data_IF_929817759440
#
_entry.id   IF_929817759440
#
_cell.length_a   1.000
_cell.length_b   1.000
_cell.length_c   1.000
_cell.angle_alpha   90.00
_cell.angle_beta   90.00
_cell.angle_gamma   90.00
#
_symmetry.space_group_name_H-M   'P 1'
#
loop_
_entity.id
_entity.type
_entity.pdbx_description
1 polymer ?
#
# COMPACT_ATOMS: atom_id res chain seq x y z
N UNK A 1 -10.70 -15.97 -14.62
CA UNK A 1 -10.69 -14.02 -13.90
C UNK A 1 -11.62 -13.90 -12.46
N UNK A 2 -10.59 -14.02 -11.52
CA UNK A 2 -10.92 -14.43 -10.02
C UNK A 2 -11.43 -12.89 -9.42
N UNK A 3 -11.78 -11.82 -10.18
CA UNK A 3 -12.45 -10.82 -9.64
C UNK A 3 -13.96 -11.19 -9.41
N UNK A 4 -14.73 -12.15 -9.93
CA UNK A 4 -15.90 -12.42 -9.88
C UNK A 4 -16.43 -13.34 -8.62
N UNK A 5 -15.04 -13.84 -8.48
CA UNK A 5 -15.34 -15.18 -7.15
C UNK A 5 -16.13 -14.36 -5.79
N UNK A 6 -17.01 -15.42 -5.26
CA UNK A 6 -17.50 -14.97 -3.86
C UNK A 6 -16.41 -15.78 -3.24
N UNK A 7 -16.63 -15.14 -1.56
CA UNK A 7 -15.83 -16.03 -0.77
C UNK A 7 -15.94 -17.37 -0.38
N UNK A 8 -17.45 -17.77 -0.43
CA UNK A 8 -17.61 -19.00 -0.40
C UNK A 8 -16.78 -19.95 -1.43
N UNK A 9 -16.80 -19.64 -2.91
CA UNK A 9 -16.03 -20.26 -3.57
C UNK A 9 -14.69 -20.18 -3.55
N UNK A 10 -13.79 -19.36 -2.44
CA UNK A 10 -12.69 -19.34 -2.23
C UNK A 10 -12.16 -20.49 -1.17
N UNK A 11 -13.49 -20.89 -0.17
CA UNK A 11 -13.72 -21.42 0.81
C UNK A 11 -13.62 -22.98 -0.35
N UNK A 12 -13.98 -23.02 -0.72
CA UNK A 12 -14.38 -24.16 -1.53
C UNK A 12 -13.47 -24.73 -2.36
N UNK A 13 -12.99 -23.36 -3.19
CA UNK A 13 -11.38 -24.22 -3.61
C UNK A 13 -10.01 -24.80 -2.99
N UNK A 14 -10.17 -24.06 -1.61
CA UNK A 14 -9.10 -24.24 -1.16
C UNK A 14 -9.49 -25.54 -0.15
N UNK A 15 -10.64 -26.34 -0.27
CA UNK A 15 -10.85 -27.02 0.28
C UNK A 15 -10.53 -28.22 -0.79
N UNK A 16 -10.91 -28.31 -1.70
CA UNK A 16 -10.30 -29.15 -2.57
C UNK A 16 -8.93 -29.34 -2.92
N UNK A 17 -8.32 -28.37 -2.66
CA UNK A 17 -6.95 -28.29 -2.69
C UNK A 17 -6.15 -29.31 -1.41
N UNK A 18 -6.90 -28.78 0.04
CA UNK A 18 -6.34 -29.69 0.84
C UNK A 18 -6.78 -31.19 0.84
N UNK A 19 -7.94 -31.58 0.17
CA UNK A 19 -8.67 -32.67 0.13
C UNK A 19 -7.97 -33.33 -0.80
N UNK A 20 -7.05 -32.63 -1.99
CA UNK A 20 -6.36 -33.60 -2.97
C UNK A 20 -6.86 -33.98 -4.15
N UNK A 21 -8.35 -33.42 -4.02
CA UNK A 21 -9.64 -33.90 -4.72
C UNK A 21 -9.36 -33.60 -6.66
N UNK A 22 -8.46 -32.30 -6.64
CA UNK A 22 -8.31 -31.81 -7.95
C UNK A 22 -7.16 -32.93 -8.75
N UNK A 23 -7.91 -34.35 -9.13
CA UNK A 23 -7.17 -35.48 -9.94
C UNK A 23 -7.13 -35.13 -11.32
N UNK A 24 -7.65 -33.92 -11.88
CA UNK A 24 -7.48 -33.67 -12.98
C UNK A 24 -6.73 -32.74 -13.46
N UNK A 25 -5.44 -32.60 -12.46
CA UNK A 25 -4.49 -31.26 -12.56
C UNK A 25 -3.40 -32.08 -12.08
N UNK A 26 -1.99 -31.59 -13.07
CA UNK A 26 -0.99 -32.14 -12.60
C UNK A 26 0.03 -31.68 -11.10
N UNK A 27 0.93 -32.15 -10.60
CA UNK A 27 1.22 -31.67 -9.51
C UNK A 27 2.30 -30.23 -9.97
N UNK A 28 2.71 -30.00 -11.05
CA UNK A 28 3.24 -28.56 -11.49
C UNK A 28 1.62 -27.54 -11.41
N UNK A 29 0.78 -27.96 -12.00
CA UNK A 29 -0.24 -27.31 -12.24
C UNK A 29 -0.69 -27.25 -10.79
N UNK A 30 -1.23 -27.88 -9.81
CA UNK A 30 -1.59 -27.97 -8.24
C UNK A 30 -0.77 -26.91 -7.76
N UNK A 31 0.45 -26.80 -7.84
CA UNK A 31 1.18 -25.74 -6.95
C UNK A 31 1.19 -24.67 -7.54
N UNK A 32 1.02 -24.17 -8.98
CA UNK A 32 0.94 -23.03 -8.86
C UNK A 32 -0.75 -22.29 -9.23
N UNK A 33 -1.41 -23.11 -8.95
CA UNK A 33 -3.30 -22.99 -8.45
C UNK A 33 -2.79 -22.44 -6.80
N UNK A 34 -1.75 -23.20 -6.31
CA UNK A 34 -1.62 -22.59 -4.35
C UNK A 34 -1.35 -21.13 -4.66
N UNK A 35 -0.05 -20.99 -5.03
CA UNK A 35 0.84 -20.19 -5.21
C UNK A 35 -0.17 -19.03 -5.54
N UNK A 36 -1.11 -19.17 -6.61
CA UNK A 36 -2.09 -18.12 -7.23
C UNK A 36 -2.99 -17.95 -6.02
N UNK A 37 -4.04 -18.80 -5.70
CA UNK A 37 -4.53 -18.84 -4.55
C UNK A 37 -4.19 -17.77 -3.43
N UNK A 38 -3.25 -18.23 -2.92
CA UNK A 38 -2.53 -17.22 -1.73
C UNK A 38 -2.48 -16.29 -1.85
N UNK A 39 -2.00 -15.60 -3.27
CA UNK A 39 -1.69 -14.24 -3.58
C UNK A 39 -2.95 -13.42 -4.06
N UNK A 40 -3.85 -14.42 -4.70
CA UNK A 40 -5.50 -13.67 -4.90
C UNK A 40 -5.80 -13.45 -3.13
N UNK A 41 -5.94 -14.52 -1.96
CA UNK A 41 -6.48 -13.76 -0.56
C UNK A 41 -6.11 -12.57 0.30
N UNK A 42 -4.49 -12.76 -0.23
CA UNK A 42 -3.78 -11.65 0.32
C UNK A 42 -4.27 -10.52 -0.63
N UNK A 43 -4.53 -10.27 -1.45
CA UNK A 43 -5.49 -9.18 -2.63
C UNK A 43 -6.62 -8.66 -1.99
N UNK A 44 -7.53 -9.54 -1.56
CA UNK A 44 -8.52 -9.68 -0.99
C UNK A 44 -8.75 -8.83 0.25
N UNK A 45 -7.85 -9.02 1.00
CA UNK A 45 -7.62 -8.48 2.72
C UNK A 45 -7.28 -7.11 2.47
N UNK A 46 -6.13 -7.18 1.32
CA UNK A 46 -5.83 -5.48 1.06
C UNK A 46 -6.45 -4.76 1.06
N UNK A 47 -7.88 -5.38 -0.49
CA UNK A 47 -8.43 -4.56 -0.52
C UNK A 47 -9.56 -4.10 0.50
N UNK A 48 -9.69 -4.68 1.45
CA UNK A 48 -10.62 -4.86 2.73
C UNK A 48 -10.02 -3.62 3.80
N UNK A 49 -9.17 -3.81 3.87
CA UNK A 49 -8.33 -3.00 4.74
C UNK A 49 -8.19 -1.24 3.99
N UNK A 50 -7.98 -1.29 2.76
CA UNK A 50 -7.74 0.12 2.02
C UNK A 50 -9.54 0.34 2.11
N UNK A 51 -10.47 -0.24 1.80
CA UNK A 51 -11.66 0.03 1.83
C UNK A 51 -12.27 0.87 3.15
N UNK A 52 -11.87 -0.36 4.15
CA UNK A 52 -12.03 0.22 5.99
C UNK A 52 -11.50 1.38 6.02
N UNK A 53 -10.15 1.55 5.75
CA UNK A 53 -9.59 2.81 6.49
C UNK A 53 -10.08 4.19 5.43
N UNK A 54 -10.54 4.11 3.58
CA UNK A 54 -11.33 5.28 3.24
C UNK A 54 -12.47 5.63 4.10
N UNK A 55 -13.08 4.50 4.48
CA UNK A 55 -14.47 4.97 5.61
C UNK A 55 -13.80 5.43 6.49
N UNK A 56 -13.03 5.30 7.41
CA UNK A 56 -12.68 5.66 8.45
C UNK A 56 -12.17 6.95 8.38
N UNK A 57 -11.57 7.58 7.28
CA UNK A 57 -11.24 8.64 6.82
C UNK A 57 -12.23 9.92 6.22
N UNK A 58 -13.16 9.24 5.73
CA UNK A 58 -14.01 9.94 5.38
C UNK A 58 -14.83 10.23 6.60
N UNK A 59 -15.22 9.43 7.58
CA UNK A 59 -15.81 9.39 8.95
C UNK A 59 -14.98 10.53 10.15
N UNK A 60 -13.62 10.58 9.71
CA UNK A 60 -12.94 11.68 10.73
C UNK A 60 -13.01 13.35 9.58
N UNK A 61 -12.69 13.47 8.40
CA UNK A 61 -13.46 14.01 7.76
C UNK A 61 -14.87 15.07 8.07
N UNK A 62 -15.63 13.90 8.28
CA UNK A 62 -17.48 14.49 8.30
C UNK A 62 -17.41 15.05 9.84
N UNK A 63 -16.63 14.39 11.05
CA UNK A 63 -16.47 14.86 12.33
C UNK A 63 -15.70 16.07 12.61
N UNK A 64 -14.72 16.29 11.69
CA UNK A 64 -13.34 17.95 11.98
C UNK A 64 -14.62 18.92 10.69
N UNK A 65 -15.59 18.51 9.91
CA UNK A 65 -16.51 19.30 9.14
C UNK A 65 -15.31 19.76 8.15
N UNK A 66 -14.13 19.08 7.63
CA UNK A 66 -13.85 19.44 6.66
C UNK A 66 -14.41 19.25 5.04
N UNK A 67 -14.66 19.78 4.49
CA UNK A 67 -15.03 19.95 2.57
C UNK A 67 -13.95 18.72 2.18
N UNK A 68 -14.60 17.91 1.58
CA UNK A 68 -13.40 17.05 0.72
C UNK A 68 -12.51 17.73 0.84
N UNK A 69 -10.90 17.21 1.52
CA UNK A 69 -9.74 17.75 1.15
C UNK A 69 -9.65 18.11 -1.00
N UNK A 70 -9.21 18.68 -1.10
CA UNK A 70 -9.47 19.00 -2.62
C UNK A 70 -7.74 18.14 -2.42
N UNK A 71 -7.44 17.23 -3.39
CA UNK A 71 -6.25 16.12 -3.81
C UNK A 71 -5.96 17.14 -4.54
N UNK A 72 -6.27 18.17 -5.39
CA UNK A 72 -5.53 18.78 -6.19
C UNK A 72 -5.32 20.62 -5.64
N UNK A 73 -4.27 20.70 -4.86
CA UNK A 73 -3.77 21.83 -4.34
C UNK A 73 -2.93 22.45 -5.17
N UNK A 74 -4.16 23.43 -6.24
CA UNK A 74 -3.72 24.44 -7.03
C UNK A 74 -2.95 25.59 -6.66
N UNK A 75 -3.07 25.80 -5.41
CA UNK A 75 -1.93 27.04 -4.37
C UNK A 75 -0.71 26.48 -4.19
N UNK A 76 -0.34 25.28 -4.69
CA UNK A 76 0.70 25.29 -4.43
C UNK A 76 1.03 25.11 -5.82
N UNK A 77 2.01 26.24 -5.66
CA UNK A 77 2.75 27.29 -6.73
C UNK A 77 3.81 25.76 -7.40
N UNK A 78 3.88 25.32 -8.66
CA UNK A 78 4.48 24.31 -8.87
C UNK A 78 6.29 24.75 -9.06
N UNK A 79 6.51 24.17 -7.47
CA UNK A 79 8.03 24.67 -7.10
C UNK A 79 8.76 23.80 -8.38
N UNK A 80 9.91 24.27 -9.18
CA UNK A 80 10.74 23.56 -10.08
C UNK A 80 10.85 21.90 -9.73
N UNK A 81 10.75 21.22 -10.45
CA UNK A 81 11.49 19.68 -10.15
C UNK A 81 12.92 19.59 -9.75
N UNK A 82 13.40 19.28 -7.93
CA UNK A 82 14.12 18.93 -7.30
C UNK A 82 15.59 18.66 -8.47
N UNK A 83 15.99 19.77 -9.34
CA UNK A 83 17.32 19.23 -10.17
C UNK A 83 18.14 18.63 -8.94
N UNK A 84 18.54 16.97 -9.01
CA UNK A 84 19.62 16.61 -8.11
C UNK A 84 20.98 17.13 -8.42
N UNK A 85 21.39 18.26 -7.34
CA UNK A 85 22.28 19.00 -7.54
C UNK A 85 23.22 18.31 -6.69
N UNK A 86 24.01 17.39 -7.49
CA UNK A 86 25.22 16.51 -7.20
C UNK A 86 26.57 17.24 -5.75
N UNK A 87 25.94 17.88 -4.43
CA UNK A 87 26.76 18.94 -4.11
C UNK A 87 26.16 18.82 -2.81
N UNK A 88 26.88 18.18 -1.90
CA UNK A 88 26.55 17.50 -0.26
C UNK A 88 27.02 18.80 0.28
N UNK A 89 25.59 19.69 0.32
CA UNK A 89 25.63 20.84 1.39
C UNK A 89 25.21 20.11 2.77
N UNK A 90 26.01 19.87 3.97
CA UNK A 90 25.74 20.13 4.99
C UNK A 90 24.90 21.10 5.26
N UNK A 91 23.55 21.16 6.59
CA UNK A 91 23.42 21.32 7.03
C UNK A 91 23.53 22.29 8.33
N UNK A 92 23.42 23.70 8.48
CA UNK A 92 23.99 24.20 9.83
C UNK A 92 22.32 24.94 10.48
N UNK A 93 22.79 23.55 11.44
CA UNK A 93 21.51 23.93 12.33
C UNK A 93 22.25 24.38 14.11
N UNK A 94 21.19 25.09 14.80
CA UNK A 94 21.84 25.59 16.20
C UNK A 94 20.99 24.74 17.53
N UNK A 95 22.60 23.81 17.59
CA UNK A 95 21.47 23.04 19.01
C UNK A 95 20.75 23.17 20.32
N UNK A 96 20.44 22.32 20.71
CA UNK A 96 19.93 22.74 22.43
C UNK A 96 20.82 24.10 23.09
N UNK A 97 22.21 24.24 23.32
CA UNK A 97 22.86 25.11 23.55
C UNK A 97 23.33 26.20 22.77
N UNK A 98 22.47 26.57 21.97
CA UNK A 98 22.51 27.10 20.55
C UNK A 98 23.93 27.50 19.89
N UNK A 99 24.92 26.22 20.21
CA UNK A 99 25.89 26.30 19.18
C UNK A 99 25.37 25.96 17.75
N UNK A 100 25.74 26.92 16.58
CA UNK A 100 26.30 26.40 15.15
C UNK A 100 26.95 25.10 15.12
N UNK A 101 26.07 24.32 14.78
CA UNK A 101 26.52 22.83 14.12
C UNK A 101 25.98 22.34 12.70
N UNK A 102 26.94 21.70 11.55
CA UNK A 102 27.52 21.10 10.62
C UNK A 102 26.84 20.08 10.52
N UNK A 103 25.55 19.87 10.09
CA UNK A 103 25.45 18.22 9.66
C UNK A 103 25.60 17.87 8.03
N UNK A 104 26.60 17.32 8.54
CA UNK A 104 26.88 16.72 6.78
C UNK A 104 26.18 15.45 6.47
N UNK A 105 25.64 15.14 4.99
CA UNK A 105 25.03 14.09 5.12
C UNK A 105 26.53 13.16 4.44
N UNK A 106 26.48 12.00 4.87
CA UNK A 106 27.63 10.95 4.20
C UNK A 106 26.53 10.49 3.15
N UNK A 107 27.37 10.18 1.74
CA UNK A 107 26.56 9.32 0.62
C UNK A 107 26.31 7.57 0.93
#
# INVERSE_FOLDING_TARGET
>A
DFKRLRLQNIEDMLLLLVQGKLSNLTIKERFAFNVSLRMFTRSIVIQRRVKDLQLRVESYQKRLNLTKPDTYRSDLKRWEAYTAYSNPRGFIYQNKDKKNMLMRIDE
#
